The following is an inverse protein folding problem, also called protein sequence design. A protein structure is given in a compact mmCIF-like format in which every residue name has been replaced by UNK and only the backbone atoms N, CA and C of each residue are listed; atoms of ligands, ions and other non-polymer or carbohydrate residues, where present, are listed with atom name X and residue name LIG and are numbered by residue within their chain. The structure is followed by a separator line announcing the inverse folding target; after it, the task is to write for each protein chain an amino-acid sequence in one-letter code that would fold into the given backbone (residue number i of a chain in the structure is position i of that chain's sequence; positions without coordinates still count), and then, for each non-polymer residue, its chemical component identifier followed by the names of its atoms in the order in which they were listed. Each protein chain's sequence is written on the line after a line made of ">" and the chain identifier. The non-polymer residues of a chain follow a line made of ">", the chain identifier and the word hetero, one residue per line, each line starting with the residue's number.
data_IF_364088819302
#
_entry.id   IF_364088819302
#
_cell.length_a   1.000
_cell.length_b   1.000
_cell.length_c   1.000
_cell.angle_alpha   90.00
_cell.angle_beta   90.00
_cell.angle_gamma   90.00
#
_symmetry.space_group_name_H-M   'P 1'
#
loop_
_entity.id
_entity.type
_entity.pdbx_description
1 polymer ?
#
# COMPACT_ATOMS: atom_id res chain seq x y z
N UNK A 1 -33.12 -16.61 -3.04
CA UNK A 1 -32.75 -16.03 -1.87
C UNK A 1 -31.97 -15.07 -2.47
N UNK A 2 -31.72 -14.24 -3.67
CA UNK A 2 -31.02 -13.32 -4.05
C UNK A 2 -30.33 -12.34 -3.48
N UNK A 3 -30.51 -12.01 -2.99
CA UNK A 3 -30.48 -10.14 -2.06
C UNK A 3 -29.35 -9.98 -1.42
N UNK A 4 -29.06 -11.71 -0.17
CA UNK A 4 -28.07 -11.66 0.77
C UNK A 4 -26.52 -11.44 -0.76
N UNK A 5 -26.50 -12.64 -1.24
CA UNK A 5 -25.66 -12.74 -1.90
C UNK A 5 -25.42 -11.80 -3.13
N UNK A 6 -26.27 -10.89 -3.59
CA UNK A 6 -26.01 -9.71 -4.00
C UNK A 6 -25.38 -8.81 -4.18
N UNK A 7 -25.88 -8.54 -2.86
CA UNK A 7 -24.97 -7.38 -1.46
C UNK A 7 -24.03 -7.85 -1.35
N UNK A 8 -23.48 -9.26 -1.19
CA UNK A 8 -22.30 -9.50 -0.34
C UNK A 8 -21.13 -9.24 -1.60
N UNK A 9 -21.25 -9.61 -2.67
CA UNK A 9 -20.70 -9.23 -4.44
C UNK A 9 -20.60 -7.92 -4.18
N UNK A 10 -21.64 -7.14 -4.27
CA UNK A 10 -21.23 -5.62 -4.56
C UNK A 10 -20.16 -4.98 -3.54
N UNK A 11 -20.52 -5.66 -2.21
CA UNK A 11 -19.31 -5.32 -0.99
C UNK A 11 -17.98 -5.75 -1.24
N UNK A 12 -17.65 -7.08 -1.50
CA UNK A 12 -16.93 -7.68 -1.76
C UNK A 12 -16.11 -6.16 -3.15
N UNK A 13 -16.58 -6.03 -4.48
CA UNK A 13 -16.76 -5.27 -5.35
C UNK A 13 -16.20 -3.58 -4.62
N UNK A 14 -16.54 -3.11 -3.88
CA UNK A 14 -16.38 -2.31 -3.39
C UNK A 14 -15.09 -2.23 -2.18
N UNK A 15 -14.85 -3.00 -1.95
CA UNK A 15 -13.34 -3.81 -0.80
C UNK A 15 -12.46 -3.66 -2.14
N UNK A 16 -12.12 -4.52 -2.87
CA UNK A 16 -11.47 -4.64 -4.07
C UNK A 16 -11.00 -3.55 -4.64
N UNK A 17 -12.07 -2.58 -5.28
CA UNK A 17 -11.96 -1.27 -5.84
C UNK A 17 -11.22 -0.24 -4.83
N UNK A 18 -11.80 0.18 -3.48
CA UNK A 18 -10.86 0.70 -2.49
C UNK A 18 -9.92 0.55 -2.23
N UNK A 19 -9.74 -1.09 -1.87
CA UNK A 19 -7.88 -1.02 -1.78
C UNK A 19 -7.11 -1.26 -2.95
N UNK A 20 -7.59 -1.46 -4.23
CA UNK A 20 -6.59 -1.01 -5.11
C UNK A 20 -6.75 0.73 -5.30
N UNK A 21 -7.14 1.52 -4.94
CA UNK A 21 -7.07 3.31 -4.57
C UNK A 21 -6.13 3.43 -3.85
N UNK A 22 -5.73 2.28 -2.74
CA UNK A 22 -5.15 3.32 -1.53
C UNK A 22 -4.02 1.98 -1.98
N UNK A 23 -3.42 0.91 -2.75
CA UNK A 23 -1.95 0.78 -3.20
C UNK A 23 -1.71 1.73 -4.39
N UNK A 24 -2.40 2.16 -5.13
CA UNK A 24 -2.15 2.95 -6.34
C UNK A 24 -1.96 4.29 -5.65
N UNK A 25 -2.20 4.70 -3.98
CA UNK A 25 -1.77 6.02 -3.50
C UNK A 25 -0.06 5.64 -3.04
N UNK A 26 -0.56 4.46 -2.88
CA UNK A 26 1.35 4.01 -1.98
C UNK A 26 2.13 4.25 -3.08
N UNK A 27 1.82 3.74 -3.75
CA UNK A 27 2.74 3.51 -5.38
C UNK A 27 2.98 5.10 -5.29
N UNK A 28 2.42 6.04 -5.84
CA UNK A 28 2.07 6.98 -6.41
C UNK A 28 3.39 8.08 -5.33
N UNK A 29 3.19 7.63 -3.69
CA UNK A 29 3.46 8.77 -2.92
C UNK A 29 4.94 8.18 -2.25
N UNK A 30 4.78 6.94 -1.71
CA UNK A 30 6.31 6.55 -1.44
C UNK A 30 7.21 6.87 -1.93
N UNK A 31 7.44 6.74 -3.31
CA UNK A 31 8.71 6.72 -3.88
C UNK A 31 9.55 8.17 -3.92
N UNK A 32 8.58 9.52 -4.04
CA UNK A 32 8.77 10.37 -4.27
C UNK A 32 9.62 10.88 -2.60
N UNK A 33 8.75 10.21 -1.51
CA UNK A 33 9.15 10.31 0.18
C UNK A 33 10.34 10.25 0.11
N UNK A 34 10.63 8.62 -0.43
CA UNK A 34 11.96 7.96 -0.46
C UNK A 34 13.43 9.05 -0.78
N UNK A 35 12.57 9.14 -2.16
CA UNK A 35 14.01 9.98 -2.85
C UNK A 35 14.25 11.14 -2.27
N UNK A 36 13.36 12.09 -1.41
CA UNK A 36 13.47 13.58 -0.74
C UNK A 36 14.26 12.76 0.24
N UNK A 37 14.12 11.90 1.16
CA UNK A 37 15.01 11.59 2.47
C UNK A 37 16.48 11.23 1.58
N UNK A 38 16.23 10.43 1.03
CA UNK A 38 17.66 9.58 0.31
C UNK A 38 18.60 10.87 -0.44
N UNK A 39 18.17 12.18 -0.73
CA UNK A 39 18.17 13.29 -0.99
C UNK A 39 19.47 13.88 -0.20
N UNK A 40 18.59 14.27 0.91
CA UNK A 40 18.71 15.05 2.04
C UNK A 40 19.87 14.15 3.09
N UNK A 41 19.80 12.80 3.28
CA UNK A 41 20.58 12.42 4.24
C UNK A 41 22.05 12.44 3.80
N UNK A 42 22.84 12.14 2.71
CA UNK A 42 24.09 12.32 2.74
C UNK A 42 24.84 13.53 2.58
N UNK A 43 23.68 15.10 2.64
CA UNK A 43 24.10 16.70 2.92
C UNK A 43 23.97 16.45 4.39
N UNK A 44 23.81 15.95 4.95
CA UNK A 44 23.72 16.20 6.90
C UNK A 44 25.28 15.62 6.97
N UNK A 45 25.87 17.25 7.30
CA UNK A 45 27.66 16.96 7.59
C UNK A 45 27.83 16.94 9.23
N UNK A 46 29.11 17.77 9.54
CA UNK A 46 29.52 17.90 10.51
C UNK A 46 29.14 16.72 11.76
N UNK A 47 29.75 17.28 13.09
CA UNK A 47 29.70 16.36 14.31
C UNK A 47 29.06 16.51 15.41
N UNK A 48 28.01 17.88 15.31
CA UNK A 48 27.41 18.14 16.11
C UNK A 48 26.01 17.12 16.31
N UNK A 49 25.38 16.40 17.75
CA UNK A 49 24.62 15.66 18.03
C UNK A 49 23.56 16.06 17.47
N UNK A 50 23.16 17.35 17.04
CA UNK A 50 21.61 17.27 15.94
C UNK A 50 21.98 16.98 15.33
N UNK A 51 23.00 16.70 14.26
CA UNK A 51 23.37 16.63 13.09
C UNK A 51 23.44 14.82 13.34
N UNK A 52 23.51 14.31 14.18
CA UNK A 52 23.71 13.04 14.75
C UNK A 52 22.38 12.24 14.70
N UNK A 53 20.95 13.28 15.32
CA UNK A 53 19.85 13.11 15.48
C UNK A 53 19.31 12.95 14.30
N UNK A 54 19.41 13.92 13.16
CA UNK A 54 18.35 14.39 12.11
C UNK A 54 19.20 12.77 11.30
N UNK A 55 20.12 12.86 11.04
CA UNK A 55 20.65 11.32 10.95
C UNK A 55 20.46 10.37 11.21
N UNK A 56 19.42 9.94 12.49
CA UNK A 56 18.94 8.91 12.65
C UNK A 56 17.32 8.58 12.24
N UNK A 57 16.95 9.81 12.47
CA UNK A 57 15.79 9.83 12.25
C UNK A 57 15.23 9.70 10.58
N UNK A 58 16.17 10.24 9.84
CA UNK A 58 16.00 10.07 8.46
C UNK A 58 16.35 8.65 7.87
N UNK A 59 17.11 8.04 8.24
CA UNK A 59 17.75 6.61 8.42
C UNK A 59 16.34 5.73 8.66
N UNK A 60 15.46 6.08 9.77
CA UNK A 60 14.67 5.35 10.26
C UNK A 60 13.28 5.79 9.21
N UNK A 61 13.09 7.18 8.84
CA UNK A 61 11.97 7.42 7.82
C UNK A 61 13.02 6.90 6.52
N UNK A 62 13.51 6.62 6.28
CA UNK A 62 14.32 6.03 5.34
C UNK A 62 13.71 4.22 4.96
N UNK A 63 14.41 3.68 5.89
CA UNK A 63 13.97 2.33 5.99
C UNK A 63 12.45 2.04 6.60
N UNK A 64 11.43 2.90 6.75
CA UNK A 64 10.26 2.86 6.89
C UNK A 64 9.65 2.71 5.31
N UNK A 65 9.74 3.87 4.72
CA UNK A 65 9.68 3.81 3.48
C UNK A 65 9.76 3.26 2.60
N UNK A 66 10.85 2.37 2.80
CA UNK A 66 11.34 1.28 2.40
C UNK A 66 10.53 -0.64 2.37
N UNK A 67 10.47 -0.12 3.54
CA UNK A 67 9.40 -1.51 3.76
C UNK A 67 7.43 -0.87 3.56
N UNK A 68 7.43 0.24 3.64
CA UNK A 68 6.26 0.42 2.71
C UNK A 68 6.00 0.02 1.36
N UNK A 69 7.17 0.20 0.84
CA UNK A 69 6.94 -0.40 -0.59
C UNK A 69 7.06 -1.48 -0.81
N UNK A 70 7.91 -2.59 0.16
CA UNK A 70 8.32 -3.52 -0.04
C UNK A 70 6.29 -4.02 0.04
N UNK A 71 5.92 -3.86 1.40
CA UNK A 71 4.61 -4.26 1.72
C UNK A 71 3.16 -4.31 0.28
N UNK A 72 3.32 -2.76 0.32
CA UNK A 72 2.46 -2.70 -1.26
C UNK A 72 3.16 -3.47 -2.67
N UNK A 73 4.20 -3.63 -2.26
CA UNK A 73 4.61 -4.45 -3.76
C UNK A 73 4.23 -5.95 -3.53
N UNK A 74 4.03 -6.83 -2.47
CA UNK A 74 4.06 -8.09 -2.10
C UNK A 74 2.35 -8.05 -2.48
N UNK A 75 1.36 -6.61 -1.98
CA UNK A 75 0.12 -7.20 -2.17
C UNK A 75 -0.35 -6.99 -4.14
N UNK A 76 0.44 -6.41 -4.85
CA UNK A 76 0.27 -6.62 -6.46
C UNK A 76 -0.24 -7.70 -7.23
N UNK A 77 0.40 -8.87 -6.69
CA UNK A 77 -0.04 -9.89 -7.76
C UNK A 77 -1.84 -10.19 -6.78
N UNK A 78 -1.55 -10.43 -5.47
CA UNK A 78 -3.34 -10.35 -5.34
C UNK A 78 -4.28 -9.77 -5.51
N UNK A 79 -3.73 -8.51 -5.98
CA UNK A 79 -4.49 -7.35 -6.43
C UNK A 79 -5.26 -7.86 -8.09
N UNK A 80 -3.85 -8.03 -8.49
CA UNK A 80 -4.02 -8.23 -10.34
C UNK A 80 -5.18 -10.01 -9.98
N UNK A 81 -4.83 -10.78 -9.18
CA UNK A 81 -5.41 -12.16 -9.17
C UNK A 81 -6.91 -11.16 -8.91
N UNK A 82 -7.50 -10.66 -7.97
CA UNK A 82 -8.20 -10.28 -7.63
C UNK A 82 -9.23 -9.73 -9.08
N UNK A 83 -8.21 -8.62 -9.55
CA UNK A 83 -9.05 -8.16 -10.66
C UNK A 83 -9.56 -8.83 -12.16
N UNK A 84 -8.30 -10.20 -12.06
CA UNK A 84 -8.91 -11.29 -13.08
C UNK A 84 -9.82 -11.68 -12.60
N UNK A 85 -10.48 -12.13 -11.38
CA UNK A 85 -12.04 -12.71 -10.72
C UNK A 85 -13.39 -11.28 -10.67
N UNK A 86 -12.70 -10.43 -10.79
CA UNK A 86 -13.87 -9.76 -10.91
C UNK A 86 -14.27 -9.26 -12.18
N UNK A 87 -13.27 -9.54 -13.43
CA UNK A 87 -13.46 -9.33 -15.19
C UNK A 87 -14.23 -10.66 -15.04
N UNK A 88 -13.94 -12.05 -14.37
CA UNK A 88 -15.12 -13.34 -14.80
C UNK A 88 -16.14 -13.20 -14.45
N UNK A 89 -16.15 -12.75 -13.47
CA UNK A 89 -18.09 -12.02 -12.94
C UNK A 89 -18.42 -11.58 -13.57
N UNK A 90 -18.20 -10.31 -14.14
CA UNK A 90 -18.34 -9.56 -15.47
C UNK A 90 -18.57 -9.84 -16.59
N UNK A 91 -17.84 -11.50 -17.02
CA UNK A 91 -18.12 -11.74 -18.39
C UNK A 91 -19.35 -13.02 -18.38
N UNK A 92 -19.03 -13.47 -17.26
CA UNK A 92 -20.58 -14.62 -17.04
C UNK A 92 -22.18 -14.17 -16.98
N UNK A 93 -23.29 -14.57 -17.50
CA UNK A 93 -24.17 -14.61 -17.16
C UNK A 93 -24.48 -15.52 -16.10
N UNK A 94 -25.39 -14.76 -15.19
CA UNK A 94 -26.09 -15.51 -13.76
C UNK A 94 -26.87 -16.12 -14.63
N UNK A 95 -26.52 -17.71 -14.59
CA UNK A 95 -27.39 -19.00 -14.54
C UNK A 95 -27.36 -19.92 -13.47
N UNK A 96 -28.47 -20.34 -13.19
CA UNK A 96 -28.39 -21.15 -12.23
C UNK A 96 -27.57 -22.49 -12.12
N UNK A 97 -26.94 -22.85 -13.22
CA UNK A 97 -26.22 -24.16 -13.42
C UNK A 97 -24.58 -23.32 -12.83
N UNK A 98 -24.40 -21.96 -12.73
CA UNK A 98 -23.06 -21.36 -12.66
C UNK A 98 -22.76 -21.00 -11.64
N UNK A 99 -23.53 -21.34 -10.06
CA UNK A 99 -24.25 -20.85 -9.23
C UNK A 99 -22.81 -21.28 -8.47
N UNK A 100 -22.44 -21.91 -8.10
CA UNK A 100 -21.26 -23.11 -7.19
C UNK A 100 -20.03 -22.25 -7.49
N UNK A 101 -19.83 -21.89 -8.85
CA UNK A 101 -18.82 -21.61 -9.79
C UNK A 101 -18.26 -20.50 -9.30
N UNK A 102 -19.18 -20.04 -9.16
CA UNK A 102 -20.05 -18.18 -8.90
C UNK A 102 -19.23 -18.28 -7.41
N UNK A 103 -20.09 -18.53 -6.52
CA UNK A 103 -19.81 -18.70 -5.23
C UNK A 103 -18.37 -19.08 -4.82
N UNK A 104 -17.31 -19.66 -5.40
CA UNK A 104 -16.33 -20.34 -4.96
C UNK A 104 -15.43 -19.19 -5.87
N UNK A 105 -15.71 -18.21 -6.84
CA UNK A 105 -14.84 -17.10 -7.04
C UNK A 105 -15.48 -15.97 -5.98
N UNK A 106 -16.70 -15.67 -5.79
CA UNK A 106 -16.45 -14.80 -4.44
C UNK A 106 -15.99 -15.07 -3.54
N UNK A 107 -16.16 -16.08 -3.01
CA UNK A 107 -14.76 -16.59 -1.91
C UNK A 107 -13.79 -16.63 -1.78
N UNK A 108 -13.09 -16.56 -3.38
CA UNK A 108 -11.24 -16.62 -3.49
C UNK A 108 -11.34 -14.72 -3.65
N UNK A 109 -11.87 -14.37 -4.28
CA UNK A 109 -12.30 -12.68 -4.28
C UNK A 109 -11.83 -12.10 -2.62
N UNK A 110 -12.35 -12.79 -2.16
CA UNK A 110 -12.72 -12.48 -0.17
C UNK A 110 -11.66 -12.88 -0.07
N UNK A 111 -10.92 -13.86 0.05
CA UNK A 111 -9.80 -14.52 0.42
C UNK A 111 -8.56 -13.77 -0.27
N UNK A 112 -8.80 -13.03 -1.33
CA UNK A 112 -7.54 -12.10 -2.28
C UNK A 112 -7.54 -10.59 -1.33
N UNK A 113 -8.76 -10.04 -1.24
CA UNK A 113 -8.68 -9.29 -0.26
C UNK A 113 -8.20 -8.94 1.23
N UNK A 114 -8.90 -9.91 1.54
CA UNK A 114 -8.17 -9.77 2.95
C UNK A 114 -6.49 -10.03 3.74
N UNK A 115 -5.87 -10.83 2.29
CA UNK A 115 -4.82 -11.30 2.35
C UNK A 115 -4.01 -9.75 1.86
N UNK A 116 -4.30 -9.16 0.70
CA UNK A 116 -4.56 -8.05 0.08
C UNK A 116 -3.93 -6.61 1.30
N UNK A 117 -5.02 -6.89 1.98
CA UNK A 117 -5.02 -5.59 2.78
C UNK A 117 -4.87 -5.70 4.07
N UNK A 118 -4.16 -6.84 4.26
CA UNK A 118 -2.70 -6.80 5.89
C UNK A 118 -1.68 -5.99 5.24
N UNK A 119 -1.43 -6.55 4.05
CA UNK A 119 -0.12 -5.78 3.29
C UNK A 119 -0.47 -4.22 3.36
N UNK A 120 -1.62 -4.01 2.88
CA UNK A 120 -2.01 -2.31 2.52
C UNK A 120 -2.03 -1.53 4.29
N UNK A 121 -2.15 -2.09 4.66
CA UNK A 121 -2.32 -2.09 6.04
C UNK A 121 -1.02 -2.00 6.39
N UNK A 122 -0.21 -2.50 6.37
CA UNK A 122 1.10 -2.48 7.15
C UNK A 122 2.11 -1.34 6.22
N UNK A 123 1.73 -1.54 4.75
CA UNK A 123 2.48 -0.62 4.10
C UNK A 123 2.21 1.18 4.64
N UNK A 124 0.39 1.35 5.03
CA UNK A 124 0.02 2.71 5.31
C UNK A 124 0.93 3.08 6.10
N UNK A 125 0.65 1.96 7.46
CA UNK A 125 1.24 2.34 8.88
C UNK A 125 3.06 2.65 8.53
N UNK A 126 3.87 2.51 8.12
CA UNK A 126 5.12 2.45 7.30
C UNK A 126 5.31 3.71 6.41
N UNK A 127 4.31 3.73 5.89
CA UNK A 127 4.16 4.88 5.30
C UNK A 127 3.95 6.36 6.14
N UNK A 128 3.60 5.92 7.19
CA UNK A 128 2.91 6.98 7.83
C UNK A 128 4.58 7.49 8.79
N UNK A 129 5.28 6.39 9.44
CA UNK A 129 6.36 7.01 10.18
C UNK A 129 7.33 6.98 9.51
N UNK A 130 7.01 7.19 7.89
CA UNK A 130 8.08 7.36 7.19
C UNK A 130 7.99 9.19 6.92
N UNK A 131 6.81 9.43 7.10
CA UNK A 131 6.80 10.96 6.69
C UNK A 131 6.30 11.40 8.66
N UNK A 132 7.13 10.93 9.63
CA UNK A 132 6.77 11.76 10.78
C UNK A 132 7.65 12.64 10.82
N UNK A 133 9.39 12.16 9.95
CA UNK A 133 10.64 12.89 9.89
C UNK A 133 10.43 13.52 8.60
N UNK A 134 10.06 14.50 8.17
CA UNK A 134 10.22 15.80 7.11
C UNK A 134 10.92 15.80 6.41
N UNK A 135 12.30 15.45 5.43
CA UNK A 135 13.27 16.16 5.43
C UNK A 135 13.80 17.54 5.05
N UNK A 136 12.61 18.27 4.63
CA UNK A 136 12.05 19.81 5.08
C UNK A 136 12.67 20.72 5.87
N UNK A 137 12.26 19.24 7.39
CA UNK A 137 12.66 20.22 8.50
C UNK A 137 14.26 20.31 9.03
N UNK A 138 15.39 19.69 8.24
CA UNK A 138 16.14 19.75 8.70
C UNK A 138 17.04 21.23 8.79
N UNK A 139 17.85 21.66 9.50
CA UNK A 139 18.42 23.42 9.35
C UNK A 139 19.04 23.08 8.20
N UNK A 140 19.60 24.43 7.49
CA UNK A 140 20.01 24.57 6.63
C UNK A 140 21.65 24.36 7.12
N UNK A 141 21.94 25.07 8.24
CA UNK A 141 22.96 24.92 9.37
C UNK A 141 24.26 23.62 9.22
N UNK A 142 23.17 22.35 9.40
CA UNK A 142 23.89 21.37 9.40
C UNK A 142 23.74 20.42 8.04
N UNK A 143 23.73 21.09 6.73
CA UNK A 143 24.27 20.82 5.38
C UNK A 143 25.67 20.85 5.58
N UNK A 144 26.87 19.76 5.14
CA UNK A 144 27.94 20.80 4.64
C UNK A 144 27.74 21.36 2.70
N UNK A 145 28.89 22.27 3.42
CA UNK A 145 28.85 23.54 1.83
C UNK A 145 29.31 22.90 0.40
#
# INVERSE_FOLDING_TARGET
>A
MDSSTQSDEADLRAEYAALHQRAAALEEQVPPLLQRISDVLPRIGGQSEQADDYRELLVGARNAALVAIENYQQAIPFLQTAESIVEQLDKTPERDEDAEWRDALLQRLDELIDVATAMIDDAEMHYGMAQETNPADVPPSLFDD
#
